data_IF_165784275619
#
_entry.id   IF_165784275619
#
_cell.length_a   1.000
_cell.length_b   1.000
_cell.length_c   1.000
_cell.angle_alpha   90.00
_cell.angle_beta   90.00
_cell.angle_gamma   90.00
#
_symmetry.space_group_name_H-M   'P 1'
#
loop_
_entity.id
_entity.type
_entity.pdbx_description
1 polymer ?
#
# COMPACT_ATOMS: atom_id res chain seq x y z
N UNK A 1 -40.91 -6.84 0.57
CA UNK A 1 -39.59 -7.80 1.01
C UNK A 1 -39.40 -7.77 0.53
N UNK A 2 -39.70 -8.62 -0.99
CA UNK A 2 -39.07 -9.39 -1.85
C UNK A 2 -37.70 -8.87 -2.97
N UNK A 3 -38.56 -7.46 -2.94
CA UNK A 3 -37.82 -6.47 -3.76
C UNK A 3 -36.18 -6.47 -2.83
N UNK A 4 -36.30 -6.01 -1.42
CA UNK A 4 -35.00 -5.33 -0.60
C UNK A 4 -34.20 -6.76 -1.04
N UNK A 5 -34.85 -8.16 -1.04
CA UNK A 5 -33.71 -9.48 -0.61
C UNK A 5 -33.34 -9.19 -2.21
N UNK A 6 -34.13 -9.24 -3.18
CA UNK A 6 -32.89 -9.10 -4.38
C UNK A 6 -31.72 -7.69 -4.62
N UNK A 7 -32.53 -6.34 -4.04
CA UNK A 7 -31.47 -5.50 -4.11
C UNK A 7 -30.16 -6.00 -3.17
N UNK A 8 -30.27 -6.73 -2.21
CA UNK A 8 -29.24 -6.68 -1.17
C UNK A 8 -28.24 -8.36 -1.84
N UNK A 9 -28.89 -8.68 -2.41
CA UNK A 9 -27.80 -9.85 -3.32
C UNK A 9 -27.43 -9.34 -4.43
N UNK A 10 -28.15 -8.60 -5.41
CA UNK A 10 -26.81 -8.32 -6.30
C UNK A 10 -25.73 -7.11 -5.91
N UNK A 11 -26.06 -6.41 -4.66
CA UNK A 11 -25.32 -5.47 -4.06
C UNK A 11 -23.78 -6.65 -3.51
N UNK A 12 -24.20 -7.79 -3.06
CA UNK A 12 -23.58 -8.54 -2.33
C UNK A 12 -22.78 -8.95 -3.59
N UNK A 13 -22.91 -9.79 -4.55
CA UNK A 13 -22.59 -9.83 -6.23
C UNK A 13 -21.83 -9.26 -6.56
N UNK A 14 -22.08 -7.50 -7.05
CA UNK A 14 -21.12 -6.89 -7.13
C UNK A 14 -20.01 -6.27 -6.03
N UNK A 15 -20.28 -6.52 -4.92
CA UNK A 15 -19.19 -6.72 -3.74
C UNK A 15 -17.96 -7.70 -3.66
N UNK A 16 -18.69 -8.68 -3.60
CA UNK A 16 -17.79 -10.13 -4.19
C UNK A 16 -17.01 -9.88 -5.68
N UNK A 17 -17.62 -9.60 -6.86
CA UNK A 17 -17.01 -9.11 -8.00
C UNK A 17 -15.65 -8.01 -7.82
N UNK A 18 -16.30 -7.17 -7.27
CA UNK A 18 -15.34 -6.02 -7.50
C UNK A 18 -14.02 -6.65 -6.51
N UNK A 19 -14.25 -7.31 -5.05
CA UNK A 19 -13.52 -8.02 -4.21
C UNK A 19 -12.49 -8.72 -5.09
N UNK A 20 -12.75 -9.79 -6.03
CA UNK A 20 -12.11 -10.49 -6.40
C UNK A 20 -11.37 -9.82 -7.74
N UNK A 21 -11.80 -8.92 -8.25
CA UNK A 21 -10.87 -8.01 -9.21
C UNK A 21 -9.68 -7.13 -8.43
N UNK A 22 -10.33 -6.76 -7.25
CA UNK A 22 -8.97 -5.77 -6.63
C UNK A 22 -7.75 -6.80 -6.31
N UNK A 23 -8.22 -7.79 -6.03
CA UNK A 23 -7.36 -9.09 -5.39
C UNK A 23 -7.07 -10.00 -6.66
N UNK A 24 -7.38 -9.99 -7.66
CA UNK A 24 -6.34 -9.99 -8.56
C UNK A 24 -5.41 -8.53 -8.89
N UNK A 25 -5.88 -7.67 -9.51
CA UNK A 25 -5.18 -6.40 -9.20
C UNK A 25 -3.79 -6.63 -8.32
N UNK A 26 -4.22 -7.09 -7.07
CA UNK A 26 -3.41 -7.44 -6.08
C UNK A 26 -2.02 -8.09 -6.41
N UNK A 27 -2.39 -9.36 -6.90
CA UNK A 27 -1.40 -10.86 -7.53
C UNK A 27 -0.88 -10.36 -8.29
N UNK A 28 -1.53 -9.23 -9.72
CA UNK A 28 -0.25 -8.84 -10.57
C UNK A 28 0.48 -7.62 -10.04
N UNK A 29 0.24 -6.98 -9.14
CA UNK A 29 1.23 -5.85 -8.40
C UNK A 29 2.31 -6.86 -7.74
N UNK A 30 1.82 -7.83 -6.70
CA UNK A 30 2.56 -8.19 -5.42
C UNK A 30 2.66 -9.47 -6.10
N UNK A 31 3.53 -9.61 -7.34
CA UNK A 31 3.72 -10.92 -7.74
C UNK A 31 4.63 -12.39 -7.14
N UNK A 32 3.76 -13.41 -6.66
CA UNK A 32 4.94 -14.40 -6.23
C UNK A 32 4.83 -15.33 -6.97
N UNK A 33 6.19 -15.37 -7.40
CA UNK A 33 6.55 -16.40 -8.53
C UNK A 33 7.48 -17.73 -7.55
N UNK A 34 7.13 -18.76 -8.20
CA UNK A 34 8.24 -20.13 -8.08
C UNK A 34 9.42 -19.67 -8.30
N UNK A 35 10.09 -20.23 -7.56
CA UNK A 35 11.95 -19.92 -7.96
C UNK A 35 12.20 -21.55 -8.96
N UNK A 36 12.32 -21.18 -10.05
CA UNK A 36 12.17 -22.14 -11.27
C UNK A 36 13.81 -23.58 -10.81
N UNK A 37 14.77 -23.24 -9.99
CA UNK A 37 15.48 -23.97 -10.15
C UNK A 37 15.49 -24.30 -8.27
N UNK A 38 14.79 -23.79 -7.48
CA UNK A 38 14.18 -23.32 -6.15
C UNK A 38 13.99 -25.21 -5.31
N UNK A 39 14.22 -25.25 -4.16
CA UNK A 39 13.55 -26.46 -3.38
C UNK A 39 11.78 -26.45 -3.57
N UNK A 40 11.47 -27.12 -3.16
CA UNK A 40 9.71 -27.50 -3.59
C UNK A 40 9.44 -26.25 -2.60
N UNK A 41 8.65 -25.47 -2.71
CA UNK A 41 7.92 -24.53 -1.85
C UNK A 41 8.80 -23.09 -1.97
N UNK A 42 9.58 -23.35 -2.68
CA UNK A 42 10.33 -21.61 -2.89
C UNK A 42 9.90 -20.65 -3.99
N UNK A 43 9.66 -19.66 -3.35
CA UNK A 43 8.75 -18.47 -4.03
C UNK A 43 9.73 -17.28 -3.50
N UNK A 44 9.22 -16.70 -4.40
CA UNK A 44 9.87 -15.17 -4.66
C UNK A 44 8.63 -14.36 -4.66
N UNK A 45 8.76 -12.89 -3.81
CA UNK A 45 7.83 -11.53 -4.35
C UNK A 45 8.56 -10.48 -4.75
N UNK A 46 7.74 -10.28 -5.87
CA UNK A 46 8.23 -8.51 -6.49
C UNK A 46 9.66 -9.01 -6.79
N UNK A 47 10.35 -10.26 -7.43
CA UNK A 47 11.52 -10.90 -7.92
C UNK A 47 12.42 -11.22 -6.33
N UNK A 48 12.16 -11.10 -5.55
CA UNK A 48 13.30 -11.09 -4.30
C UNK A 48 12.50 -12.80 -3.91
N UNK A 49 13.80 -13.27 -3.36
CA UNK A 49 13.47 -14.56 -2.99
C UNK A 49 13.04 -13.99 -1.12
N UNK A 50 12.03 -15.32 -0.65
CA UNK A 50 11.55 -14.95 0.59
C UNK A 50 12.09 -16.40 1.01
N UNK A 51 12.65 -16.81 2.00
CA UNK A 51 12.88 -18.44 2.46
C UNK A 51 11.72 -18.75 3.67
N UNK A 52 11.06 -19.67 3.59
CA UNK A 52 9.77 -19.95 4.71
C UNK A 52 10.76 -20.10 5.69
N UNK A 53 10.20 -19.85 7.14
CA UNK A 53 10.93 -20.20 8.50
C UNK A 53 11.14 -21.32 8.93
N UNK A 54 12.48 -21.95 8.43
CA UNK A 54 12.91 -23.68 9.03
C UNK A 54 13.02 -23.13 10.49
N UNK A 55 12.88 -24.44 11.20
CA UNK A 55 12.97 -24.74 12.73
C UNK A 55 14.41 -24.76 13.03
N UNK A 56 15.30 -24.96 12.68
CA UNK A 56 17.27 -25.21 12.67
C UNK A 56 17.42 -24.00 12.64
N UNK A 57 17.99 -22.56 13.25
CA UNK A 57 19.26 -21.57 12.72
C UNK A 57 19.27 -21.32 11.60
N UNK A 58 19.15 -20.29 11.47
CA UNK A 58 19.88 -19.39 10.64
C UNK A 58 19.41 -18.72 9.37
N UNK A 59 18.10 -18.58 9.35
CA UNK A 59 16.98 -17.59 8.47
C UNK A 59 17.42 -16.61 8.12
N UNK A 60 18.21 -16.31 7.49
CA UNK A 60 18.50 -14.67 7.42
C UNK A 60 20.28 -14.59 7.45
N UNK A 61 20.41 -15.96 7.95
CA UNK A 61 22.18 -15.32 8.27
C UNK A 61 22.73 -16.11 6.72
N UNK A 62 23.36 -14.97 5.77
CA UNK A 62 23.88 -15.69 4.26
C UNK A 62 22.85 -14.85 2.87
N UNK A 63 21.50 -15.21 3.75
CA UNK A 63 20.91 -14.32 2.83
C UNK A 63 21.04 -12.79 2.77
N UNK A 64 21.12 -12.49 1.71
CA UNK A 64 20.89 -10.82 1.48
C UNK A 64 19.61 -10.07 2.32
N UNK A 65 20.42 -9.52 3.55
CA UNK A 65 19.39 -8.65 4.50
C UNK A 65 18.16 -7.80 4.09
N UNK A 66 19.16 -7.20 3.09
CA UNK A 66 18.33 -5.83 2.99
C UNK A 66 17.02 -6.77 1.61
N UNK A 67 17.68 -7.70 0.80
CA UNK A 67 16.85 -8.36 -0.14
C UNK A 67 15.34 -9.21 0.98
N UNK A 68 16.07 -9.77 2.18
CA UNK A 68 15.23 -10.54 2.92
C UNK A 68 14.08 -9.03 3.59
N UNK A 69 14.82 -8.05 4.10
CA UNK A 69 13.67 -6.87 4.61
C UNK A 69 12.84 -6.76 3.63
N UNK A 70 12.96 -6.15 3.14
CA UNK A 70 12.08 -5.65 1.60
C UNK A 70 11.33 -6.91 1.14
N UNK A 71 11.77 -7.94 0.72
CA UNK A 71 10.57 -9.45 0.26
C UNK A 71 10.10 -9.54 1.75
N UNK A 72 9.49 -9.38 3.07
CA UNK A 72 9.25 -9.27 4.11
C UNK A 72 8.22 -7.69 4.08
N UNK A 73 8.88 -6.68 3.90
CA UNK A 73 8.24 -5.58 3.72
C UNK A 73 6.98 -5.50 2.57
N UNK A 74 7.29 -6.33 1.27
CA UNK A 74 6.27 -6.51 -0.05
C UNK A 74 4.80 -7.32 0.77
N UNK A 75 5.45 -8.33 1.58
CA UNK A 75 4.61 -9.60 1.89
C UNK A 75 3.66 -8.96 3.25
N UNK A 76 3.83 -7.67 4.22
CA UNK A 76 3.54 -7.07 5.13
C UNK A 76 2.62 -6.33 4.94
N UNK A 77 2.66 -5.06 3.27
CA UNK A 77 2.32 -4.54 2.64
C UNK A 77 0.90 -5.25 2.03
N UNK A 78 1.04 -6.32 1.19
CA UNK A 78 -0.17 -7.09 0.48
C UNK A 78 -0.69 -7.81 2.07
N UNK A 79 -0.14 -8.16 3.05
CA UNK A 79 -1.18 -8.29 4.39
C UNK A 79 -2.33 -7.70 4.98
N UNK A 80 -1.48 -6.40 4.78
CA UNK A 80 -2.41 -5.06 5.31
C UNK A 80 -3.32 -4.57 4.42
N UNK A 81 -2.72 -4.81 3.12
CA UNK A 81 -3.80 -4.27 2.40
C UNK A 81 -4.89 -5.29 2.06
N UNK A 82 -4.77 -6.25 2.08
CA UNK A 82 -5.69 -7.92 2.02
C UNK A 82 -7.02 -7.35 2.81
N UNK A 83 -6.53 -7.38 4.23
CA UNK A 83 -7.70 -7.43 5.46
C UNK A 83 -8.32 -6.02 5.39
N UNK A 84 -8.76 -4.88 4.36
CA UNK A 84 -9.54 -4.57 4.17
C UNK A 84 -10.09 -5.13 2.91
N UNK A 85 -9.77 -5.45 1.84
CA UNK A 85 -10.69 -5.99 0.82
C UNK A 85 -11.13 -7.36 0.90
N UNK A 86 -10.36 -7.92 1.88
CA UNK A 86 -11.00 -9.09 2.82
C UNK A 86 -12.25 -9.50 3.83
N UNK A 87 -12.11 -7.95 4.73
CA UNK A 87 -13.05 -7.45 5.48
C UNK A 87 -12.88 -8.41 6.92
N UNK A 88 -11.44 -9.43 6.92
CA UNK A 88 -10.95 -9.83 7.79
C UNK A 88 -10.10 -8.98 8.79
N UNK A 89 -10.30 -8.42 9.96
CA UNK A 89 -9.40 -7.68 11.28
C UNK A 89 -7.98 -8.96 11.22
N UNK A 90 -6.93 -8.13 11.42
CA UNK A 90 -5.44 -8.89 11.39
C UNK A 90 -5.98 -9.05 13.46
N UNK A 91 -5.50 -10.01 13.28
CA UNK A 91 -4.70 -9.85 15.06
C UNK A 91 -3.55 -9.60 15.76
N UNK A 92 -2.74 -9.72 14.68
CA UNK A 92 -1.69 -8.89 14.98
C UNK A 92 -1.26 -7.17 14.13
N UNK A 93 -1.91 -5.92 14.59
CA UNK A 93 -1.26 -4.90 13.53
C UNK A 93 -0.47 -4.88 12.75
N UNK A 94 -0.47 -4.97 11.51
CA UNK A 94 0.74 -4.66 10.88
C UNK A 94 1.10 -3.25 10.47
N UNK A 95 2.31 -2.90 10.37
CA UNK A 95 2.67 -1.06 10.15
C UNK A 95 3.40 -1.17 8.52
N UNK A 96 3.24 -1.47 7.67
CA UNK A 96 4.09 -1.42 6.17
C UNK A 96 4.96 0.00 6.42
N UNK A 97 5.94 -0.37 6.02
CA UNK A 97 7.12 0.92 5.74
C UNK A 97 8.72 0.23 4.96
N UNK A 98 8.04 -0.40 3.96
CA UNK A 98 9.03 -1.29 3.29
C UNK A 98 10.04 -2.03 3.49
N UNK A 99 11.10 -1.90 3.37
CA UNK A 99 11.98 -3.10 4.14
C UNK A 99 12.30 -2.54 5.89
N UNK A 100 11.61 -1.74 6.55
CA UNK A 100 11.65 -0.99 7.36
C UNK A 100 10.34 -1.51 8.39
N UNK A 101 9.46 -2.66 7.97
CA UNK A 101 8.01 -2.64 8.28
C UNK A 101 8.15 -3.50 9.60
N UNK A 102 7.14 -3.68 10.30
CA UNK A 102 6.84 -3.90 11.82
C UNK A 102 5.40 -4.37 12.06
N UNK A 103 5.13 -5.48 13.06
CA UNK A 103 3.93 -6.42 13.52
C UNK A 103 3.91 -5.87 15.08
N UNK A 104 3.02 -5.66 15.00
CA UNK A 104 2.40 -5.03 16.87
C UNK A 104 1.69 -6.75 17.43
N UNK A 105 1.97 -7.07 18.55
CA UNK A 105 0.93 -7.77 19.23
C UNK A 105 1.15 -7.53 20.54
N UNK A 106 -0.28 -7.00 20.90
CA UNK A 106 -1.43 -6.65 21.80
C UNK A 106 -1.88 -7.65 22.88
N UNK A 107 -1.99 -9.42 22.53
CA UNK A 107 -2.44 -10.23 23.21
C UNK A 107 -1.36 -10.99 23.90
N UNK A 108 -0.12 -11.41 23.59
CA UNK A 108 0.74 -11.90 23.96
C UNK A 108 1.28 -11.35 25.57
N UNK A 109 1.39 -12.21 26.52
CA UNK A 109 1.90 -12.21 27.98
C UNK A 109 3.17 -12.21 27.46
N UNK A 110 3.90 -11.01 27.26
CA UNK A 110 5.23 -10.34 27.08
C UNK A 110 5.23 -10.01 28.54
N UNK A 111 6.64 -10.27 29.11
CA UNK A 111 7.38 -10.17 30.61
C UNK A 111 7.67 -8.58 30.54
N UNK A 112 7.42 -7.62 29.48
CA UNK A 112 8.39 -6.64 29.47
C UNK A 112 7.83 -5.44 30.90
N UNK A 113 8.46 -5.41 31.56
CA UNK A 113 7.99 -4.78 33.23
C UNK A 113 7.89 -3.59 33.24
N UNK A 114 8.39 -2.74 32.05
CA UNK A 114 8.28 -1.05 31.94
C UNK A 114 7.03 -0.48 31.08
N UNK A 115 6.25 0.16 31.67
CA UNK A 115 4.72 0.57 31.47
C UNK A 115 5.29 1.67 30.33
N UNK A 116 5.94 2.41 30.01
CA UNK A 116 6.73 3.36 28.93
C UNK A 116 7.44 3.01 27.78
N UNK A 117 7.97 1.20 27.97
CA UNK A 117 7.99 0.68 26.58
C UNK A 117 7.29 -0.32 26.17
N UNK A 118 6.28 -0.48 27.00
CA UNK A 118 5.47 -0.87 26.48
C UNK A 118 4.36 -1.27 24.83
N UNK A 119 4.38 0.25 24.37
CA UNK A 119 3.92 0.34 23.07
C UNK A 119 4.84 -0.06 22.42
N UNK A 120 6.79 0.58 22.54
CA UNK A 120 7.91 -0.26 21.60
C UNK A 120 8.10 -1.66 21.70
N UNK A 121 7.99 -1.90 23.07
CA UNK A 121 8.09 -3.42 23.41
C UNK A 121 7.15 -3.99 22.56
N UNK A 122 5.91 -3.73 22.44
CA UNK A 122 5.02 -4.47 21.56
C UNK A 122 5.39 -4.45 19.80
N UNK A 123 6.39 -4.17 19.50
CA UNK A 123 6.30 -3.72 17.73
C UNK A 123 7.61 -4.17 17.83
N UNK A 124 7.33 -5.48 17.08
CA UNK A 124 8.13 -6.65 16.48
C UNK A 124 9.13 -6.41 14.74
N UNK A 125 9.81 -5.99 15.17
CA UNK A 125 10.34 -5.69 13.48
C UNK A 125 10.60 -6.53 12.23
N UNK A 126 10.12 -6.37 10.93
CA UNK A 126 10.09 -7.34 10.12
C UNK A 126 11.20 -7.32 9.09
N UNK A 127 12.42 -6.33 9.76
CA UNK A 127 14.00 -6.93 9.52
C UNK A 127 14.99 -7.14 10.14
N UNK A 128 15.97 -7.75 9.62
CA UNK A 128 17.40 -7.84 10.77
C UNK A 128 17.64 -6.72 10.72
N UNK A 129 18.23 -6.85 12.66
CA UNK A 129 18.51 -5.84 13.44
C UNK A 129 20.05 -5.82 12.86
N UNK A 130 20.45 -4.65 12.63
CA UNK A 130 21.92 -3.87 12.43
C UNK A 130 23.36 -4.89 13.59
N UNK A 131 23.98 -5.37 13.19
CA UNK A 131 24.76 -5.21 14.30
C UNK A 131 24.64 -6.48 15.55
N UNK A 132 23.90 -7.97 14.76
CA UNK A 132 24.17 -9.02 15.30
C UNK A 132 23.68 -9.36 16.58
N UNK A 133 23.04 -8.33 17.13
CA UNK A 133 22.06 -8.88 18.57
C UNK A 133 21.41 -10.04 18.47
N UNK A 134 21.78 -11.08 19.45
CA UNK A 134 20.77 -11.90 19.55
C UNK A 134 19.55 -11.80 20.01
N UNK A 135 19.30 -10.87 21.00
CA UNK A 135 17.76 -10.41 21.29
C UNK A 135 16.83 -9.89 20.13
N UNK A 136 17.79 -9.01 19.52
CA UNK A 136 17.30 -8.61 17.56
C UNK A 136 16.80 -9.63 16.92
N UNK A 137 17.81 -10.61 16.87
CA UNK A 137 17.31 -11.81 16.31
C UNK A 137 16.19 -12.53 16.16
N UNK A 138 15.54 -12.65 17.61
CA UNK A 138 14.66 -13.37 18.60
C UNK A 138 12.89 -12.42 18.20
N UNK A 139 13.50 -11.04 18.16
CA UNK A 139 12.55 -10.51 17.82
C UNK A 139 12.07 -10.26 16.19
N UNK A 140 12.92 -10.18 15.63
CA UNK A 140 12.91 -10.36 14.47
C UNK A 140 12.14 -12.13 14.11
N UNK A 141 12.49 -12.76 14.55
CA UNK A 141 11.59 -14.11 14.19
C UNK A 141 10.47 -14.50 14.59
N UNK A 142 10.10 -13.77 15.86
CA UNK A 142 8.90 -13.26 16.18
C UNK A 142 8.22 -12.99 15.60
N UNK A 143 8.49 -11.35 15.10
CA UNK A 143 8.04 -10.72 14.10
C UNK A 143 7.05 -11.44 13.07
N UNK A 144 8.30 -12.04 12.18
CA UNK A 144 7.80 -13.08 11.15
C UNK A 144 7.14 -13.86 11.26
N UNK A 145 6.69 -14.50 12.93
CA UNK A 145 6.11 -15.55 12.98
C UNK A 145 4.22 -14.99 13.63
N UNK A 146 4.53 -13.96 13.49
CA UNK A 146 3.37 -13.42 13.68
C UNK A 146 2.53 -12.76 12.53
N UNK A 147 3.43 -12.49 11.59
CA UNK A 147 2.96 -12.15 10.15
C UNK A 147 2.47 -13.75 9.55
N UNK A 148 3.14 -14.75 9.74
CA UNK A 148 2.99 -15.72 9.33
C UNK A 148 0.98 -16.48 10.17
N UNK A 149 0.81 -16.00 11.40
CA UNK A 149 -0.36 -15.68 11.90
C UNK A 149 -1.41 -14.83 11.13
N UNK A 150 -0.97 -13.76 10.93
CA UNK A 150 -1.99 -13.16 10.07
C UNK A 150 -2.47 -13.50 8.69
N UNK A 151 -1.56 -14.17 8.01
CA UNK A 151 -1.54 -15.31 6.94
C UNK A 151 -3.05 -15.96 6.88
N UNK A 152 -2.42 -16.71 8.10
CA UNK A 152 -3.45 -17.63 8.79
C UNK A 152 -4.94 -17.60 9.16
N UNK A 153 -4.63 -16.29 9.34
CA UNK A 153 -6.54 -15.69 9.90
C UNK A 153 -7.01 -14.90 8.70
N UNK A 154 -6.11 -14.73 7.85
CA UNK A 154 -6.67 -13.70 6.22
C UNK A 154 -7.05 -15.58 5.74
N UNK A 155 -6.46 -16.47 5.89
CA UNK A 155 -6.88 -17.70 4.98
C UNK A 155 -8.35 -18.40 5.47
N UNK A 156 -7.83 -18.63 7.13
CA UNK A 156 -9.45 -19.13 8.02
C UNK A 156 -10.41 -17.95 7.62
N UNK A 157 -10.36 -17.13 7.41
CA UNK A 157 -11.69 -15.77 7.28
C UNK A 157 -12.11 -15.77 5.96
N UNK A 158 -11.40 -16.66 5.29
CA UNK A 158 -11.86 -17.49 3.55
C UNK A 158 -12.38 -19.05 3.78
N UNK A 159 -12.16 -19.21 4.88
CA UNK A 159 -12.60 -21.08 5.06
C UNK A 159 -11.48 -21.69 4.27
N UNK A 160 -9.68 -20.93 4.22
CA UNK A 160 -9.42 -21.86 3.82
C UNK A 160 -8.06 -22.79 4.88
N UNK A 161 -7.70 -23.62 4.45
CA UNK A 161 -7.11 -24.40 5.86
C UNK A 161 -5.51 -24.32 5.44
N UNK A 162 -4.54 -23.51 6.53
CA UNK A 162 -3.17 -23.68 6.01
C UNK A 162 -2.53 -25.10 6.74
N UNK A 163 -1.47 -25.26 5.94
CA UNK A 163 -0.96 -26.82 6.59
C UNK A 163 0.14 -26.96 7.38
N UNK A 164 0.86 -25.85 7.11
CA UNK A 164 2.38 -25.27 7.82
C UNK A 164 2.02 -23.84 7.67
N UNK A 165 1.87 -23.12 8.77
CA UNK A 165 2.45 -21.84 8.76
C UNK A 165 3.53 -20.86 8.33
N UNK A 166 4.51 -21.61 8.43
CA UNK A 166 5.90 -21.39 7.74
C UNK A 166 6.25 -21.19 6.52
N UNK A 167 5.26 -21.58 5.72
CA UNK A 167 4.80 -21.57 4.47
C UNK A 167 4.93 -20.39 3.67
N UNK A 168 5.63 -19.01 3.96
CA UNK A 168 4.80 -17.44 4.15
C UNK A 168 4.19 -17.71 2.61
N UNK A 169 5.51 -17.32 1.64
CA UNK A 169 4.62 -17.11 0.34
C UNK A 169 3.82 -18.35 -0.22
N UNK A 170 3.95 -19.27 -0.27
CA UNK A 170 3.25 -20.35 -0.51
C UNK A 170 1.44 -20.36 -0.15
N UNK A 171 1.35 -20.17 1.48
CA UNK A 171 0.02 -19.43 1.62
C UNK A 171 -0.44 -18.03 1.17
N UNK A 172 0.32 -17.14 1.32
CA UNK A 172 0.25 -15.82 0.60
C UNK A 172 -0.73 -16.30 -0.53
N UNK A 173 0.08 -16.95 -1.71
CA UNK A 173 -0.05 -17.40 -3.24
C UNK A 173 -1.22 -17.81 -3.31
N UNK A 174 -2.12 -18.94 -2.27
CA UNK A 174 -2.82 -19.78 -1.80
C UNK A 174 -3.66 -18.72 -2.34
N UNK A 175 -3.96 -18.18 -0.80
CA UNK A 175 -4.43 -17.12 -0.38
C UNK A 175 -5.33 -16.09 -1.74
N UNK A 176 -4.03 -15.66 -2.35
CA UNK A 176 -4.66 -14.88 -3.15
C UNK A 176 -5.01 -15.87 -5.07
N UNK A 177 -4.60 -16.79 -4.89
CA UNK A 177 -5.12 -17.40 -6.01
C UNK A 177 -6.71 -17.81 -5.53
N UNK A 178 -7.04 -18.44 -4.41
CA UNK A 178 -8.76 -18.57 -4.63
C UNK A 178 -9.56 -17.85 -3.87
N UNK A 179 -9.21 -16.45 -3.45
CA UNK A 179 -9.73 -15.73 -3.82
C UNK A 179 -9.68 -14.89 -4.90
N UNK A 180 -9.63 -15.05 -6.09
CA UNK A 180 -9.82 -14.75 -7.45
C UNK A 180 -10.08 -15.52 -8.24
N UNK A 181 -10.23 -16.78 -7.88
CA UNK A 181 -10.76 -18.15 -8.44
C UNK A 181 -12.52 -18.07 -8.39
N UNK A 182 -12.76 -18.15 -9.56
CA UNK A 182 -14.53 -17.95 -9.31
C UNK A 182 -14.64 -17.98 -11.30
N UNK A 183 -16.18 -18.71 -11.85
CA UNK A 183 -16.66 -18.84 -12.76
C UNK A 183 -17.47 -17.66 -13.65
N UNK A 184 -17.57 -16.47 -12.99
CA UNK A 184 -17.74 -15.15 -13.55
C UNK A 184 -16.87 -14.87 -13.54
N UNK A 185 -16.96 -13.98 -15.26
CA UNK A 185 -15.57 -12.72 -15.64
C UNK A 185 -15.37 -11.71 -14.73
N UNK A 186 -14.18 -11.53 -14.52
CA UNK A 186 -13.86 -10.55 -13.59
C UNK A 186 -14.64 -9.36 -14.06
N UNK A 187 -15.28 -8.09 -13.40
CA UNK A 187 -15.65 -7.44 -13.50
C UNK A 187 -14.48 -6.27 -13.80
N UNK A 188 -14.70 -5.76 -15.06
CA UNK A 188 -13.67 -4.77 -15.84
C UNK A 188 -13.63 -3.71 -14.62
N UNK A 189 -12.63 -2.29 -15.13
CA UNK A 189 -12.13 -1.19 -14.46
C UNK A 189 -13.69 -0.85 -14.80
N UNK A 190 -14.19 -0.09 -14.06
CA UNK A 190 -15.00 0.98 -14.33
C UNK A 190 -14.62 2.15 -14.21
N UNK A 191 -14.10 2.78 -15.62
CA UNK A 191 -13.61 3.69 -16.25
C UNK A 191 -14.24 4.44 -15.81
N UNK A 192 -13.82 5.33 -14.97
CA UNK A 192 -14.70 6.80 -14.48
C UNK A 192 -13.96 6.98 -12.89
N UNK A 193 -13.27 8.47 -12.92
CA UNK A 193 -12.81 8.85 -12.09
C UNK A 193 -14.13 8.81 -10.81
N UNK A 194 -14.03 9.44 -9.66
CA UNK A 194 -14.88 9.59 -8.63
C UNK A 194 -15.64 10.71 -8.97
N UNK A 195 -16.68 10.68 -9.49
CA UNK A 195 -18.15 11.34 -9.88
C UNK A 195 -17.45 12.64 -8.91
N UNK A 196 -17.51 14.23 -9.23
CA UNK A 196 -17.29 14.72 -8.19
C UNK A 196 -15.94 15.28 -8.14
N UNK A 197 -14.48 14.97 -8.83
CA UNK A 197 -13.57 15.18 -8.83
C UNK A 197 -13.15 16.14 -10.07
N UNK A 198 -14.14 16.10 -11.38
CA UNK A 198 -14.16 16.61 -12.66
C UNK A 198 -15.40 17.29 -12.67
N UNK A 199 -15.90 17.54 -12.02
CA UNK A 199 -17.23 18.81 -12.05
C UNK A 199 -16.72 20.44 -12.48
N UNK A 200 -17.02 20.74 -13.84
CA UNK A 200 -16.94 22.25 -13.62
C UNK A 200 -17.26 23.25 -12.38
N UNK A 201 -16.22 23.98 -11.93
CA UNK A 201 -16.15 25.15 -11.28
C UNK A 201 -17.70 25.87 -11.33
N UNK A 202 -19.17 25.85 -10.17
CA UNK A 202 -19.85 26.80 -11.02
C UNK A 202 -19.52 28.29 -10.51
N UNK A 203 -19.51 28.59 -11.48
CA UNK A 203 -19.54 30.48 -11.69
C UNK A 203 -20.47 30.77 -10.97
N UNK A 204 -20.35 31.39 -9.82
CA UNK A 204 -20.99 32.20 -8.64
C UNK A 204 -21.77 33.41 -9.54
N UNK A 205 -23.06 33.32 -9.58
CA UNK A 205 -24.18 34.48 -10.19
C UNK A 205 -24.18 35.55 -9.37
N UNK A 206 -23.75 36.65 -9.76
CA UNK A 206 -24.05 38.21 -8.66
C UNK A 206 -23.72 39.00 -10.03
N UNK A 207 -24.94 39.80 -10.14
CA UNK A 207 -24.71 41.47 -10.44
C UNK A 207 -24.89 42.00 -11.84
N UNK A 208 -26.22 42.20 -11.98
CA UNK A 208 -27.20 43.28 -12.38
C UNK A 208 -26.17 44.33 -13.83
N UNK A 209 -26.63 44.48 -14.88
CA UNK A 209 -26.16 45.57 -15.99
C UNK A 209 -27.03 45.17 -16.86
N UNK A 210 -28.07 46.25 -17.37
CA UNK A 210 -28.62 46.67 -18.44
C UNK A 210 -28.20 47.13 -19.52
N UNK A 211 -28.67 46.59 -20.85
CA UNK A 211 -27.99 46.99 -22.35
C UNK A 211 -28.37 46.34 -23.24
N UNK A 212 -28.76 47.45 -24.38
CA UNK A 212 -29.57 46.93 -25.46
C UNK A 212 -28.86 47.01 -26.56
N UNK A 213 -29.03 45.71 -27.93
CA UNK A 213 -28.19 46.10 -29.14
C UNK A 213 -27.31 45.36 -29.38
N UNK A 214 -27.05 44.63 -30.32
CA UNK A 214 -28.03 44.42 -32.11
C UNK A 214 -26.50 43.96 -32.68
N UNK A 215 -26.79 42.86 -33.46
CA UNK A 215 -26.47 42.81 -34.82
C UNK A 215 -24.71 42.14 -35.12
N UNK A 216 -24.69 40.89 -35.58
CA UNK A 216 -24.33 40.30 -36.71
C UNK A 216 -22.24 39.80 -36.73
N UNK A 217 -22.24 38.91 -37.38
CA UNK A 217 -20.91 38.84 -38.37
C UNK A 217 -19.51 38.36 -37.85
N UNK A 218 -19.73 36.61 -37.76
CA UNK A 218 -18.63 35.88 -38.48
C UNK A 218 -17.20 36.90 -38.85
N UNK A 219 -16.45 36.62 -38.83
CA UNK A 219 -14.88 36.35 -39.81
C UNK A 219 -13.59 35.59 -39.35
N UNK A 220 -13.47 34.94 -39.86
CA UNK A 220 -12.24 34.52 -40.20
C UNK A 220 -10.95 35.18 -40.41
N UNK A 221 -9.90 34.27 -40.40
CA UNK A 221 -8.65 34.06 -40.55
C UNK A 221 -7.54 35.09 -39.62
N UNK A 222 -6.22 34.82 -39.50
CA UNK A 222 -5.36 34.34 -40.27
C UNK A 222 -3.64 34.04 -39.31
N UNK A 223 -3.25 33.21 -40.13
CA UNK A 223 -1.82 32.59 -39.18
C UNK A 223 -1.01 33.15 -39.10
N UNK A 224 -0.30 33.46 -38.29
CA UNK A 224 1.83 33.32 -37.84
C UNK A 224 2.22 34.80 -38.20
N UNK A 225 3.03 34.97 -37.79
CA UNK A 225 4.30 34.29 -37.31
C UNK A 225 5.10 34.58 -35.99
N UNK A 226 5.93 33.40 -35.72
CA UNK A 226 6.64 33.01 -34.92
C UNK A 226 7.65 33.88 -34.52
N UNK A 227 8.05 34.65 -33.56
CA UNK A 227 9.50 35.38 -33.22
C UNK A 227 10.12 35.08 -31.77
N UNK A 228 11.13 34.30 -31.29
CA UNK A 228 11.40 34.14 -30.40
C UNK A 228 11.42 34.67 -28.71
N UNK A 229 10.45 34.46 -28.10
CA UNK A 229 10.81 35.11 -26.71
C UNK A 229 11.83 34.36 -25.75
N UNK A 230 12.84 34.69 -25.24
CA UNK A 230 13.44 34.08 -23.79
C UNK A 230 13.03 34.93 -22.64
N UNK A 231 12.24 34.42 -22.52
CA UNK A 231 11.43 34.83 -20.85
C UNK A 231 10.39 33.83 -20.27
N UNK A 232 11.57 33.09 -18.50
CA UNK A 232 11.08 32.71 -17.96
C UNK A 232 9.55 32.69 -17.72
N UNK A 233 8.54 31.41 -17.51
CA UNK A 233 7.59 31.23 -17.39
C UNK A 233 7.32 30.93 -15.97
N UNK A 234 7.14 31.84 -14.89
CA UNK A 234 6.41 31.51 -13.82
C UNK A 234 5.39 30.53 -13.51
N UNK A 235 5.23 29.47 -12.76
CA UNK A 235 4.26 29.17 -12.21
C UNK A 235 3.38 29.15 -11.78
N UNK A 236 2.02 28.50 -12.44
CA UNK A 236 0.69 29.06 -12.55
C UNK A 236 0.75 28.27 -10.63
N UNK A 237 0.55 29.73 -9.77
CA UNK A 237 0.08 28.65 -8.23
C UNK A 237 -1.38 29.13 -8.00
N UNK A 238 -2.03 27.82 -8.13
CA UNK A 238 -3.63 27.79 -7.74
C UNK A 238 -3.81 27.77 -6.27
N UNK A 239 -4.66 28.86 -5.55
CA UNK A 239 -4.10 28.84 -4.07
C UNK A 239 -5.60 27.77 -3.30
N UNK A 240 -5.11 27.24 -2.67
CA UNK A 240 -5.53 26.07 -1.41
C UNK A 240 -6.62 26.76 -0.85
N UNK A 241 -7.91 26.38 -0.16
CA UNK A 241 -8.43 27.15 0.42
C UNK A 241 -8.17 27.01 2.00
N UNK A 242 -7.20 26.79 2.85
CA UNK A 242 -7.19 26.79 3.91
C UNK A 242 -6.60 28.10 4.56
N UNK A 243 -7.38 28.66 5.19
CA UNK A 243 -6.97 29.94 6.20
C UNK A 243 -5.84 30.25 6.82
N UNK A 244 -5.60 31.39 6.17
CA UNK A 244 -3.53 31.48 6.64
C UNK A 244 -3.85 31.97 8.02
N UNK A 245 -3.05 31.50 8.72
CA UNK A 245 -2.57 32.19 10.22
C UNK A 245 -0.98 31.96 9.90
N UNK A 246 -0.48 32.84 10.36
CA UNK A 246 0.98 33.13 9.37
C UNK A 246 1.90 31.79 9.94
N UNK A 247 2.08 30.82 9.65
CA UNK A 247 3.79 30.26 9.40
C UNK A 247 4.77 30.79 8.91
N UNK A 248 5.47 31.06 9.45
CA UNK A 248 7.35 31.98 9.52
C UNK A 248 7.92 30.68 9.28
N UNK A 249 7.79 30.65 7.91
CA UNK A 249 9.47 29.36 7.69
C UNK A 249 10.68 29.81 7.20
N UNK A 250 11.19 30.25 8.32
CA UNK A 250 12.37 30.60 8.12
C UNK A 250 13.74 29.36 7.98
N UNK A 251 13.91 29.26 6.35
CA UNK A 251 15.22 28.80 5.74
C UNK A 251 16.66 28.53 6.13
N UNK A 252 17.27 27.87 6.77
CA UNK A 252 18.57 27.96 7.50
C UNK A 252 19.41 27.27 6.86
N UNK A 253 20.04 27.97 5.61
CA UNK A 253 21.20 26.94 5.09
C UNK A 253 22.50 27.63 5.74
N UNK A 254 23.28 27.15 6.44
CA UNK A 254 24.48 27.89 6.69
C UNK A 254 25.47 26.12 7.09
N UNK A 255 26.29 26.25 6.42
CA UNK A 255 27.40 24.91 6.36
C UNK A 255 27.73 23.91 5.06
N UNK A 256 28.36 25.30 3.95
CA UNK A 256 29.19 24.27 3.41
C UNK A 256 30.33 25.57 3.31
N UNK A 257 31.85 24.76 3.77
CA UNK A 257 32.58 25.79 3.48
C UNK A 257 33.84 24.31 3.58
N UNK A 258 34.23 24.47 2.01
CA UNK A 258 35.35 23.83 2.04
C UNK A 258 36.95 24.55 2.12
N UNK A 259 38.00 24.10 2.58
CA UNK A 259 39.08 24.67 1.99
C UNK A 259 40.05 23.47 2.73
N UNK A 260 40.59 22.59 2.11
CA UNK A 260 41.88 22.65 1.22
C UNK A 260 43.42 23.20 1.76
N UNK A 261 44.27 22.31 2.42
CA UNK A 261 46.01 22.94 1.92
C UNK A 261 46.52 23.43 3.16
N UNK A 262 47.24 23.51 3.91
CA UNK A 262 48.87 22.80 3.31
C UNK A 262 49.18 22.23 5.05
#
# INVERSE_FOLDING_TARGET
>A
LASARTSVEHARDLIRGQRRRVVADLGDIFRIDPIPSGPPLSFRICGLPLPNTVLDAATGRGADEDALSAALGYAALLVDILQYYLSTPLPYPVTPLGSRSSVRDDISLLSDANPQLYRRGREFPLYLPRGGSTAGHFRFEYAWFLLNKNVEALCVGRGLRVVDIRETLPNLKYLVYMCCAGSEEVPERKKGGVRGLWGPLVQSAEGVGDGVREGAATQVREEAPITNGDQVTKGIGLPLPFREEEVKLTLRTKGMRENVSK
#
